data_IF_219343671404
#
_entry.id   IF_219343671404
#
_cell.length_a   1.000
_cell.length_b   1.000
_cell.length_c   1.000
_cell.angle_alpha   90.00
_cell.angle_beta   90.00
_cell.angle_gamma   90.00
#
_symmetry.space_group_name_H-M   'P 1'
#
loop_
_entity.id
_entity.type
_entity.pdbx_description
1 polymer ?
#
# COMPACT_ATOMS: atom_id res chain seq x y z
N UNK A 1 25.81 -27.19 -47.71
CA UNK A 1 25.73 -25.91 -47.03
C UNK A 1 26.31 -26.22 -45.31
N UNK A 2 27.45 -25.43 -45.42
CA UNK A 2 28.16 -25.82 -44.27
C UNK A 2 27.84 -25.00 -42.74
N UNK A 3 27.18 -25.84 -41.61
CA UNK A 3 27.31 -24.95 -40.61
C UNK A 3 28.25 -24.35 -39.83
N UNK A 4 27.95 -22.82 -39.09
CA UNK A 4 28.95 -22.20 -38.85
C UNK A 4 29.63 -21.36 -39.33
N UNK A 5 30.48 -20.95 -39.18
CA UNK A 5 31.34 -19.54 -39.04
C UNK A 5 30.77 -18.98 -40.56
N UNK A 6 30.76 -19.84 -41.89
CA UNK A 6 30.27 -19.09 -43.41
C UNK A 6 29.22 -19.09 -43.45
N UNK A 7 28.64 -19.17 -42.41
CA UNK A 7 26.70 -18.90 -42.32
C UNK A 7 26.07 -17.97 -41.22
N UNK A 8 27.39 -17.52 -40.50
CA UNK A 8 26.98 -16.29 -39.15
C UNK A 8 27.28 -14.90 -40.24
N UNK A 9 28.22 -14.85 -41.21
CA UNK A 9 28.30 -13.55 -42.10
C UNK A 9 27.07 -13.22 -42.79
N UNK A 10 25.60 -14.02 -42.51
CA UNK A 10 24.43 -13.66 -43.89
C UNK A 10 23.42 -13.48 -42.74
N UNK A 11 23.77 -13.21 -41.62
CA UNK A 11 22.94 -12.70 -40.55
C UNK A 11 22.41 -11.46 -40.04
N UNK A 12 22.38 -10.47 -41.32
CA UNK A 12 22.22 -9.60 -40.75
C UNK A 12 20.95 -8.62 -40.15
N UNK A 13 19.85 -9.29 -41.05
CA UNK A 13 18.40 -8.90 -40.89
C UNK A 13 18.21 -9.38 -39.41
N UNK A 14 17.38 -8.18 -39.13
CA UNK A 14 17.01 -8.22 -37.58
C UNK A 14 15.52 -8.91 -37.48
N UNK A 15 15.34 -10.25 -36.43
CA UNK A 15 13.53 -9.90 -36.47
C UNK A 15 12.98 -9.34 -35.34
N UNK A 16 13.83 -8.61 -34.40
CA UNK A 16 13.27 -8.06 -33.45
C UNK A 16 13.71 -6.77 -33.21
N UNK A 17 12.63 -5.72 -32.98
CA UNK A 17 12.90 -4.38 -32.48
C UNK A 17 12.26 -3.88 -30.65
N UNK A 18 12.92 -2.87 -31.00
CA UNK A 18 12.34 -2.28 -29.49
C UNK A 18 10.62 -1.91 -29.63
N UNK A 19 10.47 -2.52 -28.49
CA UNK A 19 8.77 -2.48 -27.83
C UNK A 19 8.33 -0.77 -27.38
N UNK A 20 7.63 -0.33 -28.01
CA UNK A 20 6.80 0.97 -27.42
C UNK A 20 6.50 1.14 -26.26
N UNK A 21 5.57 -0.74 -25.89
CA UNK A 21 5.32 -0.49 -24.05
C UNK A 21 5.86 -1.03 -23.54
N UNK A 22 7.23 -2.20 -23.45
CA UNK A 22 7.84 -2.47 -22.17
C UNK A 22 9.70 -2.48 -22.74
N UNK A 23 9.72 -0.84 -23.41
CA UNK A 23 10.84 -1.04 -23.92
C UNK A 23 11.86 -2.15 -24.29
N UNK A 24 11.34 -3.18 -24.07
CA UNK A 24 12.45 -4.87 -24.47
C UNK A 24 12.62 -4.81 -25.73
N UNK A 25 13.65 -5.23 -26.14
CA UNK A 25 14.09 -5.40 -27.57
C UNK A 25 13.36 -7.29 -27.96
N UNK A 26 11.91 -6.83 -28.25
CA UNK A 26 11.31 -8.20 -28.43
C UNK A 26 10.52 -8.40 -29.45
N UNK A 27 9.87 -6.99 -29.76
CA UNK A 27 8.69 -6.43 -30.79
C UNK A 27 9.29 -7.39 -32.55
N UNK A 28 8.43 -8.31 -32.95
CA UNK A 28 8.52 -8.89 -33.98
C UNK A 28 8.05 -8.50 -34.82
N UNK A 29 9.34 -8.11 -36.09
CA UNK A 29 8.66 -7.21 -37.30
C UNK A 29 7.12 -7.49 -38.37
N UNK A 30 7.76 -9.35 -38.70
CA UNK A 30 6.75 -9.56 -39.06
C UNK A 30 5.63 -9.89 -38.88
N UNK A 31 5.37 -10.34 -37.41
CA UNK A 31 4.75 -10.59 -37.15
C UNK A 31 3.81 -9.86 -36.11
N UNK A 32 4.11 -8.70 -36.48
CA UNK A 32 3.88 -7.29 -35.21
C UNK A 32 3.40 -7.44 -34.39
N UNK A 33 4.10 -8.46 -33.67
CA UNK A 33 3.68 -9.14 -31.80
C UNK A 33 5.39 -9.00 -31.21
N UNK A 34 4.67 -8.58 -29.99
CA UNK A 34 5.78 -8.29 -28.71
C UNK A 34 6.38 -9.73 -28.42
N UNK A 35 7.42 -10.48 -28.23
CA UNK A 35 7.17 -12.03 -27.54
C UNK A 35 7.53 -11.45 -25.62
N UNK A 36 7.92 -10.63 -25.31
CA UNK A 36 7.73 -10.10 -24.16
C UNK A 36 6.75 -9.96 -23.14
N UNK A 37 6.18 -8.75 -23.94
CA UNK A 37 4.55 -8.10 -23.11
C UNK A 37 3.23 -8.54 -24.05
N UNK A 38 3.66 -9.02 -25.08
CA UNK A 38 2.65 -8.94 -25.72
C UNK A 38 1.73 -8.34 -26.58
N UNK A 39 2.20 -7.02 -27.02
CA UNK A 39 2.00 -5.64 -27.63
C UNK A 39 2.00 -6.44 -28.94
N UNK A 40 0.61 -5.94 -29.89
CA UNK A 40 -0.78 -4.96 -29.89
C UNK A 40 -1.49 -5.59 -28.43
N UNK A 41 -1.79 -6.90 -27.94
CA UNK A 41 -3.18 -7.05 -27.34
C UNK A 41 -2.77 -6.24 -26.09
N UNK A 42 -4.51 -6.08 -25.14
CA UNK A 42 -4.73 -5.39 -24.37
C UNK A 42 -4.21 -5.46 -23.11
N UNK A 43 -4.08 -6.87 -22.73
CA UNK A 43 -3.67 -7.50 -21.91
C UNK A 43 -2.14 -7.89 -22.34
N UNK A 44 -1.39 -7.72 -20.86
CA UNK A 44 0.37 -7.71 -20.80
C UNK A 44 0.05 -8.89 -20.70
N UNK A 45 0.84 -9.96 -21.16
CA UNK A 45 1.18 -11.42 -21.69
C UNK A 45 2.09 -11.52 -20.22
N UNK A 46 1.23 -12.97 -19.41
CA UNK A 46 2.33 -13.33 -18.34
C UNK A 46 2.21 -14.75 -18.22
N UNK A 47 3.07 -15.95 -17.53
CA UNK A 47 2.49 -17.07 -17.55
C UNK A 47 2.89 -17.38 -16.11
N UNK A 48 2.23 -18.36 -15.77
CA UNK A 48 2.52 -19.07 -14.22
C UNK A 48 3.51 -19.95 -13.96
N UNK A 49 4.42 -20.62 -15.47
CA UNK A 49 5.65 -20.96 -15.30
C UNK A 49 6.72 -20.46 -14.81
N UNK A 50 6.57 -19.60 -14.81
CA UNK A 50 7.61 -18.51 -14.34
C UNK A 50 7.90 -17.37 -14.07
N UNK A 51 8.08 -17.58 -12.55
CA UNK A 51 8.08 -16.77 -11.22
C UNK A 51 8.39 -15.81 -11.27
N UNK A 52 10.31 -15.72 -11.90
CA UNK A 52 11.29 -14.95 -12.24
C UNK A 52 10.54 -14.09 -13.17
N UNK A 53 10.27 -14.14 -14.17
CA UNK A 53 9.65 -13.27 -15.50
C UNK A 53 8.41 -12.57 -14.40
N UNK A 54 7.46 -12.71 -13.77
CA UNK A 54 6.53 -11.88 -12.96
C UNK A 54 7.51 -11.15 -12.41
N UNK A 55 8.87 -11.73 -11.27
CA UNK A 55 9.05 -10.34 -10.65
C UNK A 55 10.05 -9.44 -10.94
N UNK A 56 10.35 -9.47 -12.16
CA UNK A 56 10.66 -8.20 -12.69
C UNK A 56 10.07 -7.15 -13.46
N UNK A 57 8.58 -7.76 -13.56
CA UNK A 57 7.50 -6.58 -14.23
C UNK A 57 6.50 -6.20 -13.49
N UNK A 58 6.84 -6.83 -11.94
CA UNK A 58 5.33 -6.71 -11.34
C UNK A 58 5.47 -5.25 -10.55
N UNK A 59 3.99 -4.89 -9.97
CA UNK A 59 4.09 -3.59 -9.50
C UNK A 59 4.98 -3.32 -8.39
N UNK A 60 5.59 -2.12 -8.40
CA UNK A 60 6.70 -2.71 -7.38
C UNK A 60 8.05 -1.82 -7.92
N UNK A 61 7.98 -2.61 -9.38
CA UNK A 61 9.68 -2.27 -10.07
C UNK A 61 10.05 -0.77 -10.58
N UNK A 62 8.65 -0.45 -11.46
CA UNK A 62 8.87 0.67 -11.79
C UNK A 62 8.90 2.11 -10.73
N UNK A 63 8.61 3.20 -11.50
CA UNK A 63 8.78 4.50 -10.52
C UNK A 63 7.48 4.77 -9.27
N UNK A 64 6.28 3.81 -9.23
CA UNK A 64 5.30 4.04 -8.78
C UNK A 64 4.74 5.24 -8.09
N UNK A 65 5.03 7.04 -9.08
CA UNK A 65 4.32 8.23 -8.71
C UNK A 65 2.66 8.02 -8.17
N UNK A 66 1.93 7.21 -8.91
CA UNK A 66 0.70 7.52 -7.90
C UNK A 66 1.05 6.75 -6.81
N UNK A 67 0.90 5.43 -6.94
CA UNK A 67 0.57 4.29 -5.99
C UNK A 67 2.18 5.01 -4.44
N UNK A 68 2.69 5.23 -4.98
CA UNK A 68 3.41 6.18 -3.91
C UNK A 68 2.88 7.07 -2.65
N UNK A 69 2.47 8.08 -3.45
CA UNK A 69 1.56 8.81 -2.72
C UNK A 69 0.31 8.72 -2.15
N UNK A 70 -0.24 7.41 -2.92
CA UNK A 70 -1.60 6.45 -2.10
C UNK A 70 -1.07 6.17 -0.90
N UNK A 71 -0.15 5.11 -0.79
CA UNK A 71 0.17 4.65 0.49
C UNK A 71 0.94 5.66 1.82
N UNK A 72 1.30 7.04 0.88
CA UNK A 72 1.45 7.82 1.71
C UNK A 72 0.39 8.62 2.89
N UNK A 73 -0.66 9.12 1.88
CA UNK A 73 -1.63 9.34 2.24
C UNK A 73 -2.58 8.36 3.25
N UNK A 74 -2.62 7.31 2.84
CA UNK A 74 -3.25 6.46 3.72
C UNK A 74 -2.18 5.98 5.11
N UNK A 75 -1.32 6.11 5.59
CA UNK A 75 -0.64 5.97 6.67
C UNK A 75 -0.80 7.25 7.00
N UNK A 76 -0.88 8.92 6.84
CA UNK A 76 -1.27 9.85 7.17
C UNK A 76 -2.69 10.41 7.74
N UNK A 77 -3.35 9.69 6.94
CA UNK A 77 -4.66 9.52 7.31
C UNK A 77 -5.38 8.27 8.43
N UNK A 78 -4.28 6.78 7.90
CA UNK A 78 -4.65 6.08 9.39
C UNK A 78 -4.38 6.72 11.07
N UNK A 79 -3.31 7.69 10.69
CA UNK A 79 -2.79 8.20 12.47
C UNK A 79 -3.60 9.09 12.92
N UNK A 80 -4.09 10.25 11.67
CA UNK A 80 -5.23 10.94 12.26
C UNK A 80 -6.95 10.44 12.75
N UNK A 81 -7.02 9.53 12.77
CA UNK A 81 -8.09 8.28 13.05
C UNK A 81 -7.62 8.14 14.62
N UNK A 82 -6.33 7.47 14.85
CA UNK A 82 -5.79 7.18 15.78
C UNK A 82 -5.99 8.12 17.17
N UNK A 83 -5.19 9.42 16.67
CA UNK A 83 -5.49 10.72 17.82
C UNK A 83 -7.17 11.11 17.78
N UNK A 84 -7.74 11.12 16.62
CA UNK A 84 -9.02 11.54 16.96
C UNK A 84 -9.70 10.90 17.62
N UNK A 85 -9.71 9.47 18.37
CA UNK A 85 -10.34 8.64 19.08
C UNK A 85 -9.57 8.25 20.99
N UNK A 86 -8.12 9.26 20.42
CA UNK A 86 -7.82 9.06 22.04
C UNK A 86 -8.49 10.83 22.63
N UNK A 87 -8.25 11.95 21.58
CA UNK A 87 -8.78 12.94 22.37
C UNK A 87 -10.23 13.15 22.22
N UNK A 88 -11.06 12.23 21.85
CA UNK A 88 -12.81 12.64 22.58
C UNK A 88 -13.18 11.88 23.55
N UNK A 89 -12.44 11.32 24.51
CA UNK A 89 -12.73 10.57 25.71
C UNK A 89 -11.91 11.39 26.77
N UNK A 90 -12.22 12.68 26.84
CA UNK A 90 -11.16 13.70 28.07
C UNK A 90 -12.20 14.36 28.39
N UNK A 91 -13.43 15.07 27.26
CA UNK A 91 -14.62 15.84 27.75
C UNK A 91 -15.93 15.17 28.47
N UNK A 92 -15.99 14.01 28.37
CA UNK A 92 -17.08 13.26 29.11
C UNK A 92 -16.95 12.96 30.46
N UNK A 93 -15.57 12.21 31.05
CA UNK A 93 -15.11 12.35 32.65
C UNK A 93 -15.41 13.78 33.15
N UNK A 94 -15.02 14.71 32.67
CA UNK A 94 -15.28 16.23 33.47
C UNK A 94 -16.99 16.86 33.79
N UNK A 95 -17.67 16.39 32.93
CA UNK A 95 -19.40 16.29 33.05
C UNK A 95 -20.28 15.37 34.15
N UNK A 96 -19.07 14.43 34.02
CA UNK A 96 -19.67 13.48 35.51
C UNK A 96 -19.75 14.29 37.08
N UNK A 97 -18.25 15.23 36.92
CA UNK A 97 -18.34 15.49 38.72
C UNK A 97 -18.51 17.27 38.89
N UNK A 98 -19.37 17.73 37.57
CA UNK A 98 -20.28 19.17 37.87
C UNK A 98 -21.67 18.83 38.48
N UNK A 99 -22.21 17.33 37.87
CA UNK A 99 -23.63 17.14 38.46
C UNK A 99 -23.71 16.66 39.94
N UNK A 100 -22.96 16.00 40.19
CA UNK A 100 -23.04 15.42 41.64
C UNK A 100 -22.41 16.18 43.12
N UNK A 101 -21.77 17.79 42.58
CA UNK A 101 -21.59 18.80 43.01
C UNK A 101 -22.75 19.55 43.81
N UNK A 102 -24.07 19.57 42.76
CA UNK A 102 -25.45 20.49 42.87
C UNK A 102 -26.72 19.78 43.47
N UNK A 103 -26.03 18.24 43.71
CA UNK A 103 -27.54 17.15 44.68
C UNK A 103 -27.12 17.37 45.94
N UNK A 104 -26.21 17.66 46.41
CA UNK A 104 -25.85 17.46 48.08
C UNK A 104 -25.81 18.99 48.83
N UNK A 105 -26.59 19.97 48.14
CA UNK A 105 -26.84 21.57 49.28
C UNK A 105 -28.43 21.27 48.99
N UNK A 106 -29.00 20.40 49.98
CA UNK A 106 -30.20 20.93 50.57
C UNK A 106 -30.60 19.78 51.63
N UNK A 107 -29.92 19.73 52.83
CA UNK A 107 -30.86 19.32 54.06
C UNK A 107 -30.47 17.70 54.36
N UNK A 108 -29.65 18.30 55.67
CA UNK A 108 -29.01 17.76 57.07
C UNK A 108 -28.27 16.94 56.92
N UNK A 109 -27.45 17.25 57.82
CA UNK A 109 -26.58 16.33 58.82
C UNK A 109 -27.87 15.78 59.72
N UNK A 110 -27.19 14.56 60.41
CA UNK A 110 -25.94 14.58 61.49
C UNK A 110 -25.69 12.97 62.10
N UNK A 111 -24.53 12.57 62.49
CA UNK A 111 -24.41 11.68 63.94
C UNK A 111 -23.73 10.63 63.51
N UNK A 112 -22.57 10.79 63.57
CA UNK A 112 -21.41 9.79 64.26
C UNK A 112 -21.30 8.48 63.11
N UNK A 113 -20.18 8.84 62.75
CA UNK A 113 -19.08 7.42 62.95
C UNK A 113 -17.99 8.15 62.38
N UNK A 114 -17.11 8.82 63.27
CA UNK A 114 -15.20 8.89 63.27
C UNK A 114 -15.03 7.61 64.13
N UNK A 115 -13.97 7.30 63.55
CA UNK A 115 -13.04 6.03 64.07
C UNK A 115 -13.01 5.11 63.60
N UNK A 116 -12.70 4.35 62.62
CA UNK A 116 -11.77 3.43 62.75
C UNK A 116 -10.56 3.17 60.95
N UNK A 117 -9.39 3.51 61.67
CA UNK A 117 -8.23 2.71 60.82
C UNK A 117 -8.08 3.36 59.06
N UNK A 118 -7.82 4.21 59.02
CA UNK A 118 -6.23 4.79 58.99
C UNK A 118 -4.85 3.42 59.23
N UNK A 119 -4.20 3.40 58.04
CA UNK A 119 -3.28 2.28 57.54
C UNK A 119 -3.44 1.00 56.64
N UNK A 120 -3.25 0.65 55.88
CA UNK A 120 -2.36 1.36 54.69
C UNK A 120 -2.37 1.18 53.27
#
# INVERSE_FOLDING_TARGET
MTKGTSSFGKRRNKTHTLCRRCGSKAYHLQKSTCGKCGYPAKRKRKYNWSAKAKRRNTTGTGRMRHLKNVYRRFRYNTEFQACKLHCNMRSYTEFQYLLKTHYLNEHLLPFSFVIYAVCM
#
